data_IF_364300921174
#
_entry.id   IF_364300921174
#
_cell.length_a   1.000
_cell.length_b   1.000
_cell.length_c   1.000
_cell.angle_alpha   90.00
_cell.angle_beta   90.00
_cell.angle_gamma   90.00
#
_symmetry.space_group_name_H-M   'P 1'
#
loop_
_entity.id
_entity.type
_entity.pdbx_description
1 polymer ?
#
# COMPACT_ATOMS: atom_id res chain seq x y z
N UNK A 1 -15.93 3.10 7.78
CA UNK A 1 -15.87 1.43 8.49
C UNK A 1 -14.33 1.37 8.02
N UNK A 2 -14.02 0.57 8.98
CA UNK A 2 -12.45 -0.11 9.38
C UNK A 2 -11.98 -0.96 8.79
N UNK A 3 -11.71 -1.42 8.16
CA UNK A 3 -11.19 -3.23 8.07
C UNK A 3 -9.83 -3.13 8.65
N UNK A 4 -9.30 -3.83 9.63
CA UNK A 4 -7.75 -4.55 9.76
C UNK A 4 -7.49 -5.89 9.33
N UNK A 5 -6.85 -6.31 8.25
CA UNK A 5 -6.58 -7.43 7.91
C UNK A 5 -5.56 -8.26 8.58
N UNK A 6 -5.48 -8.11 9.41
CA UNK A 6 -4.59 -8.97 10.54
C UNK A 6 -4.79 -10.50 10.66
N UNK A 7 -4.89 -11.04 9.24
CA UNK A 7 -5.64 -12.28 9.50
C UNK A 7 -4.69 -13.37 9.91
N UNK A 8 -3.40 -13.03 10.03
CA UNK A 8 -2.23 -13.83 10.27
C UNK A 8 -1.36 -12.94 11.34
N UNK A 9 -1.76 -12.16 11.75
CA UNK A 9 -1.29 -11.12 12.74
C UNK A 9 -0.61 -9.77 12.10
N UNK A 10 -0.31 -8.70 12.71
CA UNK A 10 0.71 -7.51 11.90
C UNK A 10 1.65 -7.58 12.02
N UNK A 11 2.48 -7.86 10.71
CA UNK A 11 3.58 -7.61 10.65
C UNK A 11 3.97 -5.95 10.79
N UNK A 12 4.88 -5.55 10.05
CA UNK A 12 5.77 -4.19 10.29
C UNK A 12 4.59 -3.20 10.46
N UNK A 13 4.79 -2.12 11.25
CA UNK A 13 5.55 -1.77 11.84
C UNK A 13 5.41 -2.30 13.17
N UNK A 14 4.28 -2.60 13.32
CA UNK A 14 3.60 -3.17 14.60
C UNK A 14 4.18 -4.45 15.26
N UNK A 15 4.13 -5.29 14.44
CA UNK A 15 5.28 -6.81 15.07
C UNK A 15 4.40 -7.23 16.17
N UNK A 16 2.82 -7.45 15.65
CA UNK A 16 2.10 -8.55 16.86
C UNK A 16 1.46 -9.06 16.34
N UNK A 17 1.92 -10.81 16.28
CA UNK A 17 1.83 -12.19 15.85
C UNK A 17 0.43 -12.21 16.80
N UNK A 18 -0.37 -11.74 17.72
CA UNK A 18 -1.42 -11.78 18.81
C UNK A 18 -2.83 -10.96 17.87
N UNK A 19 -2.46 -10.22 17.36
CA UNK A 19 -3.87 -9.40 16.24
C UNK A 19 -4.53 -10.15 15.40
N UNK A 20 -5.89 -9.85 15.41
CA UNK A 20 -6.63 -10.65 14.87
C UNK A 20 -7.22 -9.70 13.79
N UNK A 21 -7.73 -10.46 12.13
CA UNK A 21 -8.63 -9.59 11.78
C UNK A 21 -10.05 -9.17 12.38
N UNK A 22 -9.89 -7.57 12.02
CA UNK A 22 -11.10 -7.15 12.78
C UNK A 22 -11.99 -6.28 11.52
N UNK A 23 -13.23 -5.70 11.92
CA UNK A 23 -13.85 -4.64 10.93
C UNK A 23 -15.03 -3.76 12.49
N UNK A 24 -14.29 -2.30 12.59
CA UNK A 24 -14.55 -1.33 13.18
C UNK A 24 -15.79 -0.25 12.42
N UNK A 25 -16.72 0.34 13.07
CA UNK A 25 -17.39 1.14 12.95
C UNK A 25 -18.67 1.23 12.06
N UNK A 26 -19.09 -0.27 11.91
CA UNK A 26 -20.69 -0.82 11.89
C UNK A 26 -21.48 0.56 12.02
N UNK A 27 -22.80 0.63 11.17
CA UNK A 27 -23.64 0.91 11.82
C UNK A 27 -25.00 -0.11 10.47
N UNK A 28 -26.04 0.82 11.35
CA UNK A 28 -27.63 -0.03 10.63
C UNK A 28 -27.61 0.71 9.19
N UNK A 29 -26.87 1.50 8.33
CA UNK A 29 -26.62 1.86 7.20
C UNK A 29 -25.52 1.34 6.70
N UNK A 30 -24.74 0.62 7.00
CA UNK A 30 -23.61 -0.15 6.18
C UNK A 30 -23.53 -1.10 5.26
N UNK A 31 -22.89 -1.57 4.19
CA UNK A 31 -23.45 -2.02 3.62
C UNK A 31 -22.63 -3.04 2.85
N UNK A 32 -22.30 -3.81 1.56
CA UNK A 32 -21.48 -4.62 1.22
C UNK A 32 -20.43 -3.90 0.44
N UNK A 33 -20.81 -2.38 -0.02
CA UNK A 33 -19.76 -1.60 -0.81
C UNK A 33 -18.94 -0.86 -0.14
N UNK A 34 -19.62 -1.01 1.38
CA UNK A 34 -19.50 0.12 2.57
C UNK A 34 -16.97 -1.07 2.68
N UNK A 35 -17.92 -2.26 2.91
CA UNK A 35 -16.82 -3.23 3.37
C UNK A 35 -16.07 -3.36 2.24
N UNK A 36 -15.98 -3.80 1.21
CA UNK A 36 -15.16 -3.65 -0.15
C UNK A 36 -14.35 -2.24 0.16
N UNK A 37 -15.04 -1.71 -0.25
CA UNK A 37 -14.21 -0.23 -0.01
C UNK A 37 -13.46 -0.46 1.38
N UNK A 38 -13.96 -0.33 2.30
CA UNK A 38 -12.75 -0.21 3.40
C UNK A 38 -11.48 -1.64 3.62
N UNK A 39 -11.58 -2.34 2.85
CA UNK A 39 -10.72 -3.59 2.25
C UNK A 39 -9.85 -3.10 1.26
N UNK A 40 -10.25 -2.49 0.52
CA UNK A 40 -8.87 -1.74 -0.51
C UNK A 40 -8.43 -0.61 0.12
N UNK A 41 -9.23 0.33 1.13
CA UNK A 41 -8.48 1.32 1.76
C UNK A 41 -7.55 0.79 2.68
N UNK A 42 -7.38 -0.27 3.35
CA UNK A 42 -7.00 -0.81 4.14
C UNK A 42 -5.17 -1.39 3.77
N UNK A 43 -5.39 -1.53 3.05
CA UNK A 43 -4.32 -1.97 1.78
C UNK A 43 -3.38 -0.60 1.96
N UNK A 44 -3.77 0.31 1.50
CA UNK A 44 -3.21 1.54 1.19
C UNK A 44 -2.62 2.36 2.49
N UNK A 45 -3.42 2.00 3.97
CA UNK A 45 -2.90 2.35 5.48
C UNK A 45 -1.49 1.71 5.81
N UNK A 46 -2.27 0.20 5.66
CA UNK A 46 -0.95 -0.52 5.52
C UNK A 46 0.43 -0.46 4.89
N UNK A 47 0.60 0.03 3.59
CA UNK A 47 1.34 0.56 3.01
C UNK A 47 2.20 1.90 3.27
N UNK A 48 1.16 2.58 4.09
CA UNK A 48 1.49 4.23 4.62
C UNK A 48 2.13 4.03 6.06
N UNK A 49 1.65 3.29 6.52
CA UNK A 49 2.24 2.88 7.92
C UNK A 49 3.71 2.36 7.48
N UNK A 50 3.97 1.83 7.20
CA UNK A 50 5.78 0.60 6.34
C UNK A 50 6.46 2.22 6.20
N UNK A 51 5.72 3.31 4.69
CA UNK A 51 6.24 4.15 4.43
C UNK A 51 6.90 4.82 5.65
N UNK A 52 5.58 5.59 6.47
CA UNK A 52 6.24 6.50 7.37
C UNK A 52 7.62 5.81 8.24
N UNK A 53 7.29 4.49 8.59
CA UNK A 53 8.41 4.27 9.18
C UNK A 53 10.11 4.49 8.46
N UNK A 54 10.02 3.93 7.22
CA UNK A 54 10.90 4.04 6.24
C UNK A 54 11.49 5.32 6.39
N UNK A 55 11.00 6.45 6.26
CA UNK A 55 11.01 8.10 6.10
C UNK A 55 11.80 8.69 7.16
N UNK A 56 11.27 7.79 7.97
CA UNK A 56 11.82 8.02 9.70
C UNK A 56 13.09 7.51 10.05
N UNK A 57 13.08 6.46 9.39
CA UNK A 57 14.74 5.54 9.44
C UNK A 57 15.80 6.26 8.55
N UNK A 58 15.27 6.39 7.30
CA UNK A 58 16.29 7.06 6.40
C UNK A 58 16.41 8.31 6.61
N UNK A 59 15.42 9.37 7.24
CA UNK A 59 15.60 10.78 7.16
C UNK A 59 15.42 11.54 6.13
N UNK A 60 14.50 10.69 5.02
CA UNK A 60 14.29 11.50 3.69
C UNK A 60 12.98 11.01 3.67
N UNK A 61 11.72 12.32 3.22
CA UNK A 61 10.82 12.31 2.34
C UNK A 61 10.74 11.57 1.27
N UNK A 62 9.67 10.83 1.17
CA UNK A 62 9.29 10.19 -0.13
C UNK A 62 8.79 11.39 -1.10
N UNK A 63 9.23 11.11 -2.37
CA UNK A 63 9.24 11.95 -3.49
C UNK A 63 8.02 11.11 -4.31
N UNK A 64 7.97 10.25 -4.69
CA UNK A 64 6.70 9.07 -5.28
C UNK A 64 6.91 7.79 -5.16
N UNK A 65 5.65 7.35 -5.26
CA UNK A 65 5.65 5.73 -5.11
C UNK A 65 5.50 5.10 -6.42
N UNK A 66 6.49 4.22 -6.63
CA UNK A 66 6.60 3.08 -7.97
C UNK A 66 5.67 2.47 -7.53
N UNK A 67 4.69 1.32 -7.67
CA UNK A 67 4.06 0.24 -7.73
C UNK A 67 3.88 -0.64 -8.58
N UNK A 68 3.45 -2.17 -8.27
CA UNK A 68 3.70 -3.42 -9.02
C UNK A 68 2.88 -4.36 -8.57
N UNK A 69 2.70 -4.99 -9.22
CA UNK A 69 1.36 -7.07 -8.66
C UNK A 69 0.32 -6.37 -8.96
N UNK A 70 -0.27 -7.30 -8.91
CA UNK A 70 -1.91 -7.38 -9.26
C UNK A 70 -2.65 -6.40 -8.53
N UNK A 71 -2.33 -6.22 -7.48
CA UNK A 71 -3.54 -5.18 -6.72
C UNK A 71 -3.11 -3.60 -7.20
N UNK A 72 -2.17 -3.46 -8.19
CA UNK A 72 -1.55 -2.25 -8.73
C UNK A 72 -2.68 -2.11 -9.56
N UNK A 73 -3.06 -2.75 -10.46
CA UNK A 73 -4.42 -2.79 -11.33
C UNK A 73 -5.24 -2.44 -11.26
N UNK A 74 -5.71 -1.61 -9.71
CA UNK A 74 -7.35 -1.38 -9.27
C UNK A 74 -6.70 0.53 -9.28
N UNK A 75 -7.40 1.17 -10.46
CA UNK A 75 -6.98 2.15 -9.74
C UNK A 75 -7.38 3.30 -8.88
N UNK A 76 -8.41 2.57 -8.28
CA UNK A 76 -9.29 3.18 -7.19
C UNK A 76 -8.69 2.87 -5.72
N UNK A 77 -7.43 1.89 -5.74
CA UNK A 77 -6.67 1.29 -4.69
C UNK A 77 -5.64 2.95 -5.15
N UNK A 78 -5.10 2.88 -6.35
CA UNK A 78 -4.19 3.63 -6.38
C UNK A 78 -3.69 5.39 -6.32
N UNK A 79 -4.93 5.54 -6.52
CA UNK A 79 -6.03 6.92 -5.95
C UNK A 79 -5.86 7.08 -4.71
N UNK A 80 -6.40 5.91 -3.94
CA UNK A 80 -6.41 6.37 -2.32
C UNK A 80 -5.02 6.25 -2.02
N UNK A 81 -3.78 5.31 -2.78
CA UNK A 81 -2.52 5.18 -1.67
C UNK A 81 -1.81 6.97 -2.31
N UNK A 82 -2.15 7.56 -3.55
CA UNK A 82 -1.67 8.81 -3.48
C UNK A 82 -2.13 10.10 -2.96
N UNK A 83 -3.29 9.66 -2.43
CA UNK A 83 -4.34 11.02 -1.69
C UNK A 83 -3.43 10.64 -0.32
N UNK A 84 -3.02 9.04 0.07
CA UNK A 84 -2.69 9.53 1.95
C UNK A 84 -1.20 9.75 1.83
N UNK A 85 -0.80 9.06 0.78
CA UNK A 85 0.79 9.30 0.96
C UNK A 85 1.18 10.69 0.57
N UNK A 86 0.12 11.60 -0.03
CA UNK A 86 0.64 12.86 -0.71
C UNK A 86 1.86 13.31 -1.15
N UNK A 87 2.07 12.20 -2.21
CA UNK A 87 2.85 11.86 -3.11
C UNK A 87 2.45 11.36 -4.24
N UNK A 88 2.42 11.46 -6.18
CA UNK A 88 2.59 10.95 -6.89
C UNK A 88 2.51 9.64 -6.95
N UNK A 89 1.19 8.41 -7.50
CA UNK A 89 1.98 7.29 -7.52
C UNK A 89 2.14 6.90 -8.96
N UNK A 90 3.18 5.70 -9.02
CA UNK A 90 3.58 5.35 -10.76
C UNK A 90 3.47 3.85 -10.75
N UNK A 91 2.55 3.66 -11.77
CA UNK A 91 2.39 2.50 -12.30
C UNK A 91 2.97 2.03 -13.57
N UNK A 92 3.66 1.23 -13.70
CA UNK A 92 4.24 0.95 -15.30
C UNK A 92 3.24 0.02 -16.06
N UNK A 93 2.95 -0.13 -17.13
CA UNK A 93 3.04 -0.69 -18.45
C UNK A 93 3.40 -2.39 -18.20
N UNK A 94 4.47 -3.29 -17.26
CA UNK A 94 4.17 -4.30 -16.98
C UNK A 94 4.46 -4.47 -15.48
N UNK A 95 3.29 -4.71 -14.51
CA UNK A 95 3.07 -5.17 -13.79
C UNK A 95 3.41 -6.51 -12.76
N UNK A 96 4.31 -6.90 -13.77
CA UNK A 96 4.11 -8.62 -13.31
C UNK A 96 5.87 -8.46 -13.11
N UNK A 97 6.60 -7.17 -12.58
CA UNK A 97 7.95 -6.46 -12.06
C UNK A 97 8.96 -7.52 -11.18
N UNK A 98 8.20 -8.31 -10.56
CA UNK A 98 8.82 -9.53 -10.02
C UNK A 98 9.68 -10.83 -11.19
N UNK A 99 8.62 -10.98 -12.32
CA UNK A 99 8.95 -11.91 -13.18
C UNK A 99 10.15 -11.23 -14.12
N UNK A 100 9.97 -10.00 -14.38
CA UNK A 100 10.15 -8.90 -15.24
C UNK A 100 11.97 -8.85 -14.58
N UNK A 101 12.55 -8.68 -13.23
CA UNK A 101 13.25 -8.55 -12.83
C UNK A 101 14.10 -9.99 -12.54
N UNK A 102 13.48 -11.12 -12.17
CA UNK A 102 14.26 -12.40 -12.63
C UNK A 102 14.89 -12.52 -14.13
N UNK A 103 14.30 -12.03 -15.04
CA UNK A 103 14.21 -12.35 -16.57
C UNK A 103 15.27 -11.23 -16.57
N UNK A 104 15.67 -10.06 -16.27
CA UNK A 104 16.68 -8.98 -16.40
C UNK A 104 17.97 -9.51 -15.52
N UNK A 105 18.10 -10.24 -14.76
CA UNK A 105 18.63 -10.61 -14.03
C UNK A 105 19.89 -11.90 -14.45
N UNK A 106 18.59 -12.73 -15.15
CA UNK A 106 19.40 -14.19 -15.66
C UNK A 106 19.83 -13.54 -17.11
N UNK A 107 18.81 -12.57 -17.47
CA UNK A 107 19.56 -11.92 -19.29
C UNK A 107 20.80 -11.43 -19.24
N UNK A 108 20.81 -10.43 -17.95
CA UNK A 108 21.99 -9.38 -17.92
C UNK A 108 23.60 -10.75 -17.62
N UNK A 109 23.21 -11.89 -16.79
CA UNK A 109 24.26 -12.91 -16.24
C UNK A 109 24.81 -13.39 -17.79
N UNK A 110 24.14 -13.65 -18.52
CA UNK A 110 24.32 -14.20 -20.17
C UNK A 110 24.24 -13.63 -21.48
N UNK A 111 24.48 -12.04 -21.03
CA UNK A 111 24.71 -11.18 -22.29
C UNK A 111 23.93 -11.02 -23.16
N UNK A 112 22.16 -11.26 -22.49
CA UNK A 112 21.49 -10.85 -23.50
C UNK A 112 20.84 -9.51 -23.39
N UNK A 113 21.09 -8.71 -22.16
CA UNK A 113 20.89 -7.39 -21.95
C UNK A 113 22.27 -6.46 -21.52
N UNK A 114 22.28 -5.38 -22.00
CA UNK A 114 23.36 -5.18 -20.98
C UNK A 114 22.80 -3.54 -19.93
N UNK A 115 23.20 -3.36 -18.76
CA UNK A 115 22.28 -2.88 -17.36
C UNK A 115 22.05 -1.72 -18.01
N UNK A 116 22.38 -0.79 -18.71
CA UNK A 116 22.53 0.33 -19.23
C UNK A 116 21.24 0.52 -20.06
N UNK A 117 21.30 -0.50 -21.04
CA UNK A 117 19.75 -0.22 -21.60
C UNK A 117 18.49 -0.47 -21.19
N UNK A 118 18.55 -1.20 -19.75
CA UNK A 118 17.42 -1.32 -19.29
C UNK A 118 16.59 -0.35 -18.26
N UNK A 119 17.10 0.90 -18.30
CA UNK A 119 16.55 1.97 -17.36
C UNK A 119 15.54 2.73 -18.43
N UNK A 120 15.77 3.00 -19.72
CA UNK A 120 15.00 3.09 -21.10
C UNK A 120 13.82 2.07 -21.23
N UNK A 121 14.12 0.53 -21.10
CA UNK A 121 13.02 -0.11 -20.94
C UNK A 121 11.16 0.25 -19.84
N UNK A 122 11.79 0.74 -18.60
CA UNK A 122 10.93 1.33 -18.41
C UNK A 122 9.64 2.43 -18.61
N UNK A 123 8.31 1.88 -19.01
CA UNK A 123 7.45 2.67 -19.42
C UNK A 123 6.36 2.45 -18.56
N UNK A 124 5.68 4.11 -17.93
CA UNK A 124 4.46 4.21 -17.45
C UNK A 124 3.30 4.28 -17.98
N UNK A 125 2.42 3.49 -17.66
CA UNK A 125 0.90 3.30 -18.16
C UNK A 125 0.51 4.11 -17.28
N UNK A 126 0.37 4.44 -15.79
CA UNK A 126 -0.83 5.17 -15.32
C UNK A 126 0.38 6.12 -14.41
N UNK A 127 -0.19 7.62 -13.92
CA UNK A 127 0.10 7.87 -12.85
C UNK A 127 -0.89 9.05 -12.39
N UNK A 128 -1.15 8.71 -11.19
CA UNK A 128 -1.95 9.00 -9.40
C UNK A 128 -1.47 10.71 -9.28
N UNK A 129 -1.84 11.46 -9.08
CA UNK A 129 -1.74 12.61 -8.23
C UNK A 129 -2.46 12.71 -7.08
N UNK A 130 -2.56 13.34 -5.99
CA UNK A 130 -3.53 13.40 -4.72
C UNK A 130 -4.12 14.35 -5.27
N UNK A 131 -5.24 14.27 -4.59
CA UNK A 131 -6.71 14.81 -4.64
C UNK A 131 -7.32 15.17 -3.49
N UNK A 132 -6.90 14.60 -2.32
CA UNK A 132 -7.83 14.51 -1.37
C UNK A 132 -7.48 15.68 -0.54
N UNK A 133 -8.31 16.20 0.42
CA UNK A 133 -8.60 17.23 1.23
C UNK A 133 -7.69 16.91 2.58
N UNK A 134 -6.68 17.91 3.12
CA UNK A 134 -5.80 17.23 4.43
C UNK A 134 -6.27 17.25 5.88
N UNK A 135 -8.12 17.62 5.84
CA UNK A 135 -8.48 17.39 6.44
C UNK A 135 -9.42 15.80 6.91
N UNK A 136 -9.20 15.47 5.41
CA UNK A 136 -10.03 14.45 5.47
C UNK A 136 -9.25 13.02 5.33
N UNK A 137 -7.87 13.32 4.84
CA UNK A 137 -7.02 12.40 5.34
C UNK A 137 -6.47 12.36 6.23
N UNK A 138 -6.03 13.16 7.20
CA UNK A 138 -6.19 12.81 8.73
C UNK A 138 -6.88 12.54 9.41
N UNK A 139 -8.16 12.69 8.58
CA UNK A 139 -9.21 11.89 9.69
C UNK A 139 -9.30 10.83 9.40
N UNK A 140 -9.34 10.39 8.20
CA UNK A 140 -9.13 8.92 7.64
C UNK A 140 -8.19 8.09 8.63
N UNK A 141 -6.44 8.34 8.41
CA UNK A 141 -5.97 8.04 8.87
C UNK A 141 -5.84 7.38 10.36
N UNK A 142 -6.16 8.24 11.17
CA UNK A 142 -6.40 8.51 12.79
C UNK A 142 -7.31 7.59 13.01
N UNK A 143 -8.58 7.43 12.12
CA UNK A 143 -9.38 6.45 12.12
C UNK A 143 -8.92 5.17 12.10
N UNK A 144 -7.84 4.66 11.00
CA UNK A 144 -7.24 3.63 10.58
C UNK A 144 -6.32 3.58 11.91
N UNK A 145 -5.45 4.49 12.39
CA UNK A 145 -4.91 4.02 13.63
C UNK A 145 -5.36 4.06 15.23
N UNK A 146 -6.70 4.29 14.86
CA UNK A 146 -7.28 3.80 15.95
C UNK A 146 -7.47 1.96 15.71
N UNK A 147 -8.13 2.14 15.01
CA UNK A 147 -8.51 0.53 14.32
C UNK A 147 -7.23 -0.40 14.71
N UNK A 148 -6.45 -0.07 14.31
CA UNK A 148 -5.00 -1.43 14.48
C UNK A 148 -5.25 -1.35 15.83
N UNK A 149 -4.92 -0.20 16.75
CA UNK A 149 -4.94 -0.54 18.18
C UNK A 149 -5.80 -1.46 18.97
N UNK A 150 -6.94 -1.57 18.36
CA UNK A 150 -8.27 -1.81 18.70
C UNK A 150 -7.85 -3.57 18.69
N UNK A 151 -7.24 -3.66 17.07
CA UNK A 151 -7.16 -5.44 17.11
C UNK A 151 -5.96 -5.94 17.50
N UNK A 152 -4.90 -4.88 18.10
CA UNK A 152 -3.63 -5.74 18.56
C UNK A 152 -3.95 -6.22 19.93
N UNK A 153 -3.01 -7.72 20.29
CA UNK A 153 -2.65 -8.00 21.46
C UNK A 153 -4.32 -9.26 21.57
N UNK A 154 -5.16 -9.82 20.70
CA UNK A 154 -6.53 -9.98 20.69
C UNK A 154 -6.32 -11.60 21.19
N UNK A 155 -4.91 -12.46 20.55
CA UNK A 155 -5.26 -13.14 20.73
C UNK A 155 -4.47 -13.90 21.89
N UNK A 156 -3.50 -12.86 22.92
CA UNK A 156 -2.73 -12.93 23.56
C UNK A 156 -3.64 -13.86 24.97
N UNK A 157 -3.26 -14.88 25.45
CA UNK A 157 -4.10 -15.29 27.02
C UNK A 157 -3.52 -14.22 27.70
#
# INVERSE_FOLDING_TARGET
>A
VYVVPAFAGLGAPYWDMYARGAIFGLTRGTTKSHLIRATIESLAYQVKDVLDAMEKDAGQALKSLRVDGGASANNLLMQFQADMLEVPVERPSIIETTALGAAYLAGIAVRFWHKDELAAKWQRDAHFEPQMEADEREKLYRGWQKAVKRTMGWAKE
#
